data_IF_183326649888
#
_entry.id   IF_183326649888
#
_cell.length_a   1.000
_cell.length_b   1.000
_cell.length_c   1.000
_cell.angle_alpha   90.00
_cell.angle_beta   90.00
_cell.angle_gamma   90.00
#
_symmetry.space_group_name_H-M   'P 1'
#
loop_
_entity.id
_entity.type
_entity.pdbx_description
1 polymer ?
#
# COMPACT_ATOMS: atom_id res chain seq x y z
N UNK A 1 -24.22 42.78 -43.66
CA UNK A 1 -23.71 42.71 -42.16
C UNK A 1 -24.29 41.97 -41.38
N UNK A 2 -25.70 41.67 -41.07
CA UNK A 2 -26.21 40.31 -40.77
C UNK A 2 -25.60 38.88 -40.67
N UNK A 3 -24.94 38.84 -41.82
CA UNK A 3 -24.52 37.16 -42.26
C UNK A 3 -23.14 36.70 -41.51
N UNK A 4 -22.58 37.94 -41.50
CA UNK A 4 -21.32 37.87 -40.67
C UNK A 4 -20.70 38.04 -39.16
N UNK A 5 -22.05 38.68 -38.86
CA UNK A 5 -22.29 38.30 -37.47
C UNK A 5 -22.84 37.28 -37.00
N UNK A 6 -23.47 36.50 -37.47
CA UNK A 6 -23.85 34.91 -37.41
C UNK A 6 -22.47 33.91 -37.41
N UNK A 7 -21.22 33.93 -38.22
CA UNK A 7 -20.56 33.43 -38.59
C UNK A 7 -19.34 33.60 -37.38
N UNK A 8 -18.90 35.27 -37.09
CA UNK A 8 -18.16 34.97 -35.91
C UNK A 8 -18.33 34.82 -34.42
N UNK A 9 -20.11 34.66 -34.34
CA UNK A 9 -20.98 33.85 -33.05
C UNK A 9 -20.82 32.24 -33.12
N UNK A 10 -20.70 32.12 -34.35
CA UNK A 10 -20.85 30.67 -34.43
C UNK A 10 -19.28 29.75 -34.29
N UNK A 11 -18.11 30.55 -34.67
CA UNK A 11 -16.64 30.61 -34.12
C UNK A 11 -16.21 30.41 -32.77
N UNK A 12 -16.93 31.65 -32.29
CA UNK A 12 -16.81 31.62 -30.60
C UNK A 12 -17.40 30.40 -29.84
N UNK A 13 -18.29 30.06 -30.09
CA UNK A 13 -18.94 29.05 -29.93
C UNK A 13 -17.93 27.67 -29.84
N UNK A 14 -17.40 27.70 -30.94
CA UNK A 14 -16.49 26.27 -31.17
C UNK A 14 -14.78 26.62 -30.18
N UNK A 15 -14.95 27.71 -29.70
CA UNK A 15 -13.44 27.79 -28.93
C UNK A 15 -14.01 27.39 -27.75
N UNK A 16 -15.04 27.60 -27.27
CA UNK A 16 -15.25 26.98 -25.72
C UNK A 16 -15.34 25.63 -25.38
N UNK A 17 -15.25 24.65 -26.48
CA UNK A 17 -14.86 23.42 -26.37
C UNK A 17 -13.42 22.85 -25.94
N UNK A 18 -12.35 24.04 -25.38
CA UNK A 18 -10.85 23.78 -25.45
C UNK A 18 -11.31 23.04 -23.93
N UNK A 19 -10.80 21.30 -24.05
CA UNK A 19 -10.49 21.02 -22.85
C UNK A 19 -9.56 21.92 -21.78
N UNK A 20 -10.00 22.09 -20.90
CA UNK A 20 -9.20 22.63 -19.75
C UNK A 20 -8.32 21.40 -19.49
N UNK A 21 -6.54 21.37 -19.71
CA UNK A 21 -5.95 20.88 -19.48
C UNK A 21 -6.21 20.28 -17.89
N UNK A 22 -7.18 19.52 -17.38
CA UNK A 22 -7.22 19.03 -16.39
C UNK A 22 -5.38 18.35 -15.80
N UNK A 23 -5.33 18.87 -14.59
CA UNK A 23 -4.05 18.64 -13.81
C UNK A 23 -3.81 17.15 -14.05
N UNK A 24 -2.75 16.70 -15.46
CA UNK A 24 -2.46 14.85 -15.36
C UNK A 24 -1.61 14.80 -15.24
N UNK A 25 -1.82 14.22 -13.68
CA UNK A 25 -1.07 13.60 -12.73
C UNK A 25 -0.05 12.72 -14.05
N UNK A 26 1.28 12.88 -14.70
CA UNK A 26 1.70 11.87 -15.23
C UNK A 26 2.18 10.65 -14.44
N UNK A 27 1.42 9.64 -14.40
CA UNK A 27 1.38 8.74 -14.08
C UNK A 27 2.59 7.65 -14.77
N UNK A 28 3.44 6.56 -14.24
CA UNK A 28 4.58 6.19 -14.96
C UNK A 28 3.60 5.27 -16.07
N UNK A 29 4.52 5.08 -17.23
CA UNK A 29 4.10 4.24 -18.20
C UNK A 29 3.15 2.90 -17.96
N UNK A 30 4.15 2.08 -16.98
CA UNK A 30 4.34 1.02 -16.50
C UNK A 30 2.53 1.03 -15.77
N UNK A 31 1.79 2.30 -15.41
CA UNK A 31 0.86 1.88 -14.26
C UNK A 31 -0.31 2.19 -14.98
N UNK A 32 -0.50 1.65 -16.39
CA UNK A 32 -1.72 1.90 -17.32
C UNK A 32 -2.24 0.12 -17.55
N UNK A 33 -1.72 -0.39 -17.27
CA UNK A 33 -1.73 -1.47 -17.90
C UNK A 33 -1.23 -2.99 -17.30
N UNK A 34 -0.90 -2.34 -15.84
CA UNK A 34 -0.05 -2.97 -14.86
C UNK A 34 -0.85 -3.87 -14.11
N UNK A 35 -0.51 -5.34 -13.99
CA UNK A 35 -1.35 -6.30 -13.36
C UNK A 35 -0.56 -6.46 -11.87
N UNK A 36 -1.38 -6.26 -10.96
CA UNK A 36 -1.12 -6.40 -9.48
C UNK A 36 -1.72 -7.66 -8.94
N UNK A 37 0.16 -7.96 -8.15
CA UNK A 37 -0.31 -9.01 -7.08
C UNK A 37 -0.41 -9.21 -5.54
N UNK A 38 -1.61 -9.22 -4.92
CA UNK A 38 -1.20 -8.97 -3.40
C UNK A 38 -0.35 -10.34 -2.57
N UNK A 39 0.51 -10.10 -2.44
CA UNK A 39 1.16 -11.25 -1.56
C UNK A 39 1.17 -10.93 0.25
N UNK A 40 0.70 -11.82 0.49
CA UNK A 40 0.85 -12.10 1.79
C UNK A 40 2.10 -12.96 2.25
N UNK A 41 2.92 -12.44 2.78
CA UNK A 41 4.48 -12.92 2.86
C UNK A 41 3.92 -14.07 3.78
N UNK A 42 3.43 -14.22 5.02
CA UNK A 42 2.95 -15.19 6.18
C UNK A 42 2.43 -16.76 5.19
N UNK A 43 1.38 -16.32 3.84
CA UNK A 43 0.65 -17.59 3.38
C UNK A 43 1.41 -18.23 2.45
N UNK A 44 2.12 -16.95 1.73
CA UNK A 44 2.38 -17.47 0.27
C UNK A 44 3.18 -19.08 0.15
N UNK A 45 3.88 -19.40 1.07
CA UNK A 45 4.74 -20.25 1.60
C UNK A 45 4.71 -21.14 2.92
N UNK A 46 4.87 -22.45 3.32
CA UNK A 46 5.21 -23.09 4.12
C UNK A 46 5.99 -22.30 5.16
N UNK A 47 7.18 -21.93 4.88
CA UNK A 47 7.76 -21.03 5.85
C UNK A 47 6.94 -19.56 5.85
N UNK A 48 6.62 -19.00 5.17
CA UNK A 48 5.86 -17.59 4.97
C UNK A 48 7.30 -16.40 5.23
N UNK A 49 8.10 -16.64 4.85
CA UNK A 49 9.34 -15.53 4.84
C UNK A 49 10.06 -15.28 3.44
N UNK A 50 10.36 -13.87 3.23
CA UNK A 50 10.85 -12.99 2.22
C UNK A 50 11.87 -13.98 1.46
N UNK A 51 13.09 -14.86 1.98
CA UNK A 51 13.26 -15.68 1.72
C UNK A 51 12.98 -16.70 0.37
N UNK A 52 11.98 -17.54 1.30
CA UNK A 52 10.92 -18.84 0.27
C UNK A 52 10.01 -17.76 -0.46
N UNK A 53 9.37 -16.46 0.04
CA UNK A 53 8.93 -15.69 -1.10
C UNK A 53 9.59 -15.63 -2.37
N UNK A 54 10.65 -15.20 -2.53
CA UNK A 54 11.63 -15.07 -3.76
C UNK A 54 11.92 -16.05 -4.53
N UNK A 55 11.72 -17.23 -4.17
CA UNK A 55 11.37 -19.08 -5.24
C UNK A 55 9.87 -18.73 -6.00
N UNK A 56 9.04 -17.38 -5.49
CA UNK A 56 7.63 -17.81 -6.23
C UNK A 56 7.99 -16.67 -6.91
N UNK A 57 8.72 -15.51 -7.12
CA UNK A 57 8.75 -14.30 -8.61
C UNK A 57 8.80 -14.80 -9.74
N UNK A 58 9.48 -15.85 -10.02
CA UNK A 58 9.69 -16.19 -11.51
C UNK A 58 8.27 -16.68 -11.82
N UNK A 59 7.48 -17.23 -11.23
CA UNK A 59 6.25 -18.05 -11.71
C UNK A 59 5.40 -16.62 -11.66
N UNK A 60 5.08 -15.74 -10.77
CA UNK A 60 4.81 -14.49 -10.86
C UNK A 60 4.73 -13.51 -12.13
N UNK A 61 5.84 -13.64 -12.35
CA UNK A 61 6.24 -12.87 -13.48
C UNK A 61 6.09 -13.55 -15.10
N UNK A 62 5.60 -15.09 -15.20
CA UNK A 62 5.66 -15.94 -15.91
C UNK A 62 3.81 -15.91 -16.32
N UNK A 63 3.40 -15.40 -15.01
CA UNK A 63 1.99 -15.42 -15.45
C UNK A 63 1.37 -13.83 -15.43
N UNK A 64 2.21 -13.21 -15.78
CA UNK A 64 1.56 -11.57 -16.49
C UNK A 64 2.04 -10.47 -15.32
N UNK A 65 2.12 -10.61 -14.07
CA UNK A 65 2.38 -10.12 -12.95
C UNK A 65 3.29 -8.46 -12.96
N UNK A 66 3.20 -7.30 -13.06
CA UNK A 66 4.13 -6.54 -12.82
C UNK A 66 4.29 -5.99 -11.80
N UNK A 67 3.29 -6.11 -10.60
CA UNK A 67 3.46 -5.31 -9.36
C UNK A 67 3.22 -6.16 -8.32
N UNK A 68 4.31 -6.44 -7.69
CA UNK A 68 3.82 -7.32 -6.41
C UNK A 68 3.47 -5.63 -4.84
N UNK A 69 1.90 -6.30 -4.82
CA UNK A 69 1.70 -5.26 -3.32
C UNK A 69 1.44 -6.39 -1.83
N UNK A 70 2.63 -6.06 -1.39
CA UNK A 70 3.22 -6.69 0.07
C UNK A 70 2.02 -6.09 0.94
N UNK A 71 1.46 -7.19 1.49
CA UNK A 71 0.47 -6.80 2.64
C UNK A 71 1.67 -6.38 4.33
N UNK A 72 1.12 -5.64 5.34
CA UNK A 72 2.18 -5.27 5.78
C UNK A 72 3.18 -6.05 6.59
N UNK A 73 4.60 -5.82 6.56
CA UNK A 73 5.69 -6.25 6.44
C UNK A 73 6.67 -6.46 7.97
N UNK A 74 5.73 -5.16 8.63
CA UNK A 74 6.24 -4.24 10.01
C UNK A 74 6.10 -5.42 11.53
N UNK A 75 6.52 -5.15 12.33
CA UNK A 75 6.72 -5.66 13.91
C UNK A 75 5.27 -5.17 14.39
N UNK A 76 4.57 -6.60 14.29
CA UNK A 76 3.38 -6.41 15.06
C UNK A 76 2.96 -6.47 16.91
N UNK A 77 2.26 -6.32 17.54
CA UNK A 77 1.83 -6.04 18.90
C UNK A 77 1.88 -7.14 19.13
N UNK A 78 1.53 -7.60 20.58
CA UNK A 78 1.56 -8.74 21.01
C UNK A 78 0.37 -8.57 22.49
N UNK A 79 0.46 -7.39 22.56
CA UNK A 79 -1.11 -6.88 23.53
C UNK A 79 -2.37 -7.10 22.97
N UNK A 80 -2.91 -7.80 23.69
CA UNK A 80 -4.56 -7.90 23.05
C UNK A 80 -4.91 -8.78 21.54
N UNK A 81 -3.70 -9.41 21.12
CA UNK A 81 -3.31 -10.19 19.97
C UNK A 81 -4.80 -10.65 20.00
N UNK A 82 -5.53 -10.78 18.75
CA UNK A 82 -6.52 -11.55 18.21
C UNK A 82 -5.96 -13.18 17.44
N UNK A 83 -6.32 -14.30 18.31
CA UNK A 83 -5.83 -15.30 17.76
C UNK A 83 -4.33 -15.75 17.41
N UNK A 84 -3.25 -16.68 17.87
CA UNK A 84 -2.30 -17.06 18.11
C UNK A 84 -1.51 -15.98 17.43
N UNK A 85 -1.37 -15.82 15.87
CA UNK A 85 -0.43 -15.74 15.13
C UNK A 85 -0.46 -13.68 14.62
N UNK A 86 -1.53 -12.96 15.53
CA UNK A 86 -2.00 -11.89 15.35
C UNK A 86 -2.20 -11.69 13.83
N UNK A 87 -2.51 -10.16 14.03
CA UNK A 87 -2.92 -9.02 12.67
C UNK A 87 -1.58 -8.43 11.71
N UNK A 88 -1.24 -8.84 10.79
CA UNK A 88 -0.35 -7.83 10.33
C UNK A 88 -0.71 -6.59 10.03
N UNK A 89 -2.08 -5.89 10.40
CA UNK A 89 -2.54 -4.72 9.93
C UNK A 89 -2.08 -4.14 11.84
N UNK A 90 -2.29 -5.00 12.96
CA UNK A 90 -2.04 -4.69 14.15
C UNK A 90 -0.06 -3.86 14.52
N UNK A 91 0.43 -2.90 13.95
CA UNK A 91 1.29 -2.59 13.78
C UNK A 91 2.30 -1.93 14.95
N UNK A 92 3.15 -2.36 15.92
CA UNK A 92 3.36 -1.68 16.94
C UNK A 92 4.61 -1.04 16.54
N UNK A 93 4.98 -1.12 15.34
CA UNK A 93 6.78 -0.72 15.18
C UNK A 93 6.86 -0.56 13.52
N UNK A 94 6.65 0.94 13.17
CA UNK A 94 6.90 0.92 11.61
C UNK A 94 8.29 1.05 11.11
N UNK A 95 8.91 1.11 12.07
CA UNK A 95 10.62 0.52 11.97
C UNK A 95 11.60 -0.41 11.70
N UNK A 96 10.43 -1.86 12.42
CA UNK A 96 10.97 -3.06 12.59
C UNK A 96 10.31 -3.85 11.26
N UNK A 97 11.22 -4.84 11.05
CA UNK A 97 10.06 -6.13 10.43
C UNK A 97 9.73 -7.23 11.29
N UNK A 98 8.60 -7.87 10.37
CA UNK A 98 7.99 -8.95 11.69
C UNK A 98 9.45 -10.01 11.44
N UNK A 99 9.62 -10.32 12.60
CA UNK A 99 10.78 -11.41 12.63
C UNK A 99 10.31 -12.79 12.34
N UNK A 100 8.97 -13.05 12.05
CA UNK A 100 8.50 -14.13 11.57
C UNK A 100 8.75 -14.17 9.75
N UNK A 101 8.99 -13.38 8.90
CA UNK A 101 9.19 -13.00 7.94
C UNK A 101 10.67 -13.12 7.66
N UNK A 102 11.67 -12.62 8.31
CA UNK A 102 13.38 -12.72 8.16
C UNK A 102 13.36 -11.33 8.91
N UNK A 103 14.59 -11.13 8.16
CA UNK A 103 15.54 -9.60 8.42
C UNK A 103 15.24 -9.08 7.06
N UNK A 104 15.80 -7.43 7.59
CA UNK A 104 15.99 -6.97 6.87
C UNK A 104 16.51 -6.83 5.35
N UNK A 105 18.19 -7.66 5.81
CA UNK A 105 18.64 -8.36 4.73
C UNK A 105 17.82 -9.15 3.91
N UNK A 106 16.88 -10.13 4.24
CA UNK A 106 16.16 -11.28 3.92
C UNK A 106 15.12 -10.16 2.70
N UNK A 107 14.37 -9.16 3.06
CA UNK A 107 13.88 -8.28 2.17
C UNK A 107 14.53 -7.42 1.38
N UNK A 108 15.26 -6.99 1.77
CA UNK A 108 15.95 -6.29 0.26
C UNK A 108 16.62 -6.99 -0.66
N UNK A 109 17.15 -8.58 -0.56
CA UNK A 109 17.49 -9.60 -1.39
C UNK A 109 16.09 -9.85 -2.44
N UNK A 110 15.13 -10.18 -1.50
CA UNK A 110 13.45 -10.39 -2.09
C UNK A 110 13.59 -8.79 -2.99
N UNK A 111 13.62 -7.95 -2.32
CA UNK A 111 13.30 -6.86 -3.70
C UNK A 111 14.21 -6.82 -4.72
N UNK A 112 15.44 -6.97 -4.36
CA UNK A 112 17.09 -6.91 -5.70
C UNK A 112 16.12 -8.06 -6.46
N UNK A 113 15.71 -9.29 -6.30
CA UNK A 113 15.35 -10.20 -7.23
C UNK A 113 14.10 -9.79 -7.86
N UNK A 114 13.18 -9.38 -7.18
CA UNK A 114 11.88 -8.77 -7.96
C UNK A 114 11.80 -7.68 -8.90
N UNK A 115 13.32 -6.53 -8.58
CA UNK A 115 13.74 -5.96 -9.92
C UNK A 115 14.07 -6.51 -10.59
N UNK A 116 15.21 -7.67 -10.49
CA UNK A 116 16.32 -8.60 -11.71
C UNK A 116 14.76 -8.90 -12.46
N UNK A 117 13.45 -9.36 -12.29
CA UNK A 117 12.62 -9.71 -12.54
C UNK A 117 11.62 -8.80 -13.63
N UNK A 118 12.24 -7.28 -13.09
CA UNK A 118 11.18 -6.28 -13.62
C UNK A 118 9.56 -5.94 -13.06
N UNK A 119 9.70 -6.84 -11.97
CA UNK A 119 8.50 -6.48 -10.66
C UNK A 119 8.40 -5.91 -10.45
N UNK A 120 7.48 -4.88 -10.14
CA UNK A 120 7.54 -3.72 -9.14
C UNK A 120 7.09 -4.12 -7.50
N UNK A 121 7.33 -3.12 -6.94
CA UNK A 121 7.06 -3.71 -5.41
C UNK A 121 6.86 -2.45 -4.46
N UNK A 122 5.25 -2.71 -4.33
CA UNK A 122 4.36 -1.60 -3.21
C UNK A 122 4.27 -2.23 -1.89
N UNK A 123 4.52 -1.45 -0.72
CA UNK A 123 3.98 -1.92 0.52
C UNK A 123 2.64 -1.14 1.07
N UNK A 124 2.02 -2.34 1.07
CA UNK A 124 0.80 -1.80 2.29
C UNK A 124 1.15 -1.00 3.44
N UNK A 125 0.71 0.26 3.36
CA UNK A 125 0.76 1.29 4.49
C UNK A 125 -0.57 1.74 5.23
N UNK A 126 -0.11 1.05 6.36
CA UNK A 126 -1.58 1.03 8.27
C UNK A 126 -1.31 2.71 8.02
N UNK A 127 -1.75 3.79 8.09
CA UNK A 127 -1.88 5.12 8.27
C UNK A 127 -2.57 5.15 9.40
N UNK A 128 -3.88 4.20 9.44
CA UNK A 128 -5.12 4.47 10.41
C UNK A 128 -4.74 4.14 12.07
N UNK A 129 -4.53 3.35 12.37
CA UNK A 129 -3.87 3.01 13.56
C UNK A 129 -2.15 2.32 13.96
N UNK A 130 -2.68 2.40 15.37
CA UNK A 130 -1.63 0.87 15.43
C UNK A 130 -1.89 0.11 16.53
N UNK A 131 -1.05 -1.19 16.80
CA UNK A 131 -1.29 -2.00 17.79
C UNK A 131 -1.41 -1.21 19.33
N UNK A 132 -1.79 -1.52 20.17
CA UNK A 132 -2.14 -0.79 21.30
C UNK A 132 -0.53 -1.04 22.35
N UNK A 133 0.16 -1.68 21.79
CA UNK A 133 1.75 -1.67 22.58
C UNK A 133 2.25 -1.11 21.93
N UNK A 134 2.29 -0.01 20.85
CA UNK A 134 2.85 0.87 20.32
C UNK A 134 3.40 1.89 21.13
N UNK A 135 5.24 1.89 21.05
CA UNK A 135 5.39 3.22 21.58
C UNK A 135 4.22 4.65 20.94
N UNK A 136 4.11 4.66 19.43
CA UNK A 136 3.75 5.65 19.19
C UNK A 136 2.22 6.19 20.38
N UNK A 137 1.63 5.49 20.94
CA UNK A 137 0.71 5.49 21.96
C UNK A 137 0.80 6.13 23.49
N UNK A 138 2.06 6.46 23.58
CA UNK A 138 2.23 7.30 24.38
C UNK A 138 2.59 9.07 23.96
N UNK A 139 2.49 8.82 23.14
CA UNK A 139 2.32 10.18 22.21
C UNK A 139 1.19 11.22 22.30
N UNK A 140 1.51 12.25 23.37
CA UNK A 140 0.26 13.04 23.21
C UNK A 140 -0.19 13.68 22.18
N UNK A 141 -1.88 13.23 22.34
CA UNK A 141 -2.83 13.94 20.66
C UNK A 141 -2.61 12.79 19.58
N UNK A 142 -2.08 11.72 19.70
CA UNK A 142 -1.67 10.57 18.49
C UNK A 142 -2.70 9.80 18.15
N UNK A 143 -3.64 9.18 19.78
CA UNK A 143 -4.33 8.75 19.97
C UNK A 143 -5.57 8.78 20.43
N UNK A 144 -6.86 8.64 20.47
CA UNK A 144 -7.93 9.38 21.02
C UNK A 144 -7.94 8.26 22.22
N UNK A 145 -8.29 8.99 23.24
CA UNK A 145 -8.41 8.19 24.66
C UNK A 145 -10.07 9.11 25.39
N UNK A 146 -10.08 8.51 26.14
CA UNK A 146 -11.66 8.48 27.06
C UNK A 146 -11.46 9.65 27.95
N UNK A 147 -12.30 10.04 28.58
CA UNK A 147 -12.23 10.55 29.73
C UNK A 147 -11.25 10.32 31.06
N UNK A 148 -11.12 9.10 30.98
CA UNK A 148 -10.19 8.85 31.77
C UNK A 148 -8.57 8.22 31.47
N UNK A 149 -8.48 9.35 30.42
CA UNK A 149 -7.07 8.41 29.42
C UNK A 149 -6.35 7.56 29.09
N UNK A 150 -7.86 6.30 28.53
CA UNK A 150 -7.32 5.29 28.39
C UNK A 150 -7.42 5.16 26.64
N UNK A 151 -6.60 4.04 25.92
CA UNK A 151 -6.40 4.14 24.66
C UNK A 151 -7.90 3.68 24.44
N UNK A 152 -8.95 4.74 23.20
CA UNK A 152 -9.42 4.26 22.55
C UNK A 152 -9.66 3.22 21.49
N UNK A 153 -10.29 1.94 21.19
CA UNK A 153 -10.02 1.13 21.13
C UNK A 153 -11.56 1.40 19.64
N UNK A 154 -11.16 1.45 18.44
CA UNK A 154 -12.13 1.90 17.62
C UNK A 154 -12.58 0.65 17.01
N UNK A 155 -13.79 0.77 17.35
CA UNK A 155 -14.66 -0.52 16.73
C UNK A 155 -14.33 -2.11 16.54
N UNK A 156 -14.74 -2.85 17.37
CA UNK A 156 -15.10 -4.21 17.41
C UNK A 156 -15.37 -4.69 15.82
N UNK A 157 -14.76 -4.71 14.79
CA UNK A 157 -16.05 -5.11 13.92
C UNK A 157 -16.54 -6.93 13.67
N UNK A 158 -16.67 -7.50 14.82
CA UNK A 158 -17.15 -8.78 14.86
C UNK A 158 -18.75 -9.08 14.91
#
# INVERSE_FOLDING_TARGET
MKKILFAALGLLCLASCAKQPCCQLEHPCYAYDATIYELNTRQLTEEGTFKAAEAVLPALKEIGVDIIWIMPIQKIGVLERKGTLGSYYAITDYCQFNPEFGTRADFEHFLAEAHKLGLKVILDWVANHTAPDSEWTKNEGWHYRDSLGNLMVQYDWT
#
